data_IF_755987789109
#
_entry.id   IF_755987789109
#
_cell.length_a   1.000
_cell.length_b   1.000
_cell.length_c   1.000
_cell.angle_alpha   90.00
_cell.angle_beta   90.00
_cell.angle_gamma   90.00
#
_symmetry.space_group_name_H-M   'P 1'
#
loop_
_entity.id
_entity.type
_entity.pdbx_description
1 polymer ?
#
# COMPACT_ATOMS: atom_id res chain seq x y z
N UNK A 1 -3.21 -10.06 4.39
CA UNK A 1 -2.89 -11.44 4.86
C UNK A 1 -1.65 -11.81 3.66
N UNK A 2 -3.01 -12.27 2.40
CA UNK A 2 -2.52 -12.84 0.99
C UNK A 2 -1.43 -12.26 0.58
N UNK A 3 -1.07 -10.93 0.24
CA UNK A 3 0.24 -10.16 -0.01
C UNK A 3 1.59 -10.02 0.57
N UNK A 4 1.47 -10.16 1.87
CA UNK A 4 2.52 -10.46 2.78
C UNK A 4 2.87 -11.58 2.80
N UNK A 5 2.01 -12.75 2.45
CA UNK A 5 2.39 -13.94 2.58
C UNK A 5 3.37 -14.37 1.03
N UNK A 6 2.58 -13.78 -0.22
CA UNK A 6 2.76 -13.84 -0.98
C UNK A 6 4.19 -13.23 -1.75
N UNK A 7 4.57 -12.34 -1.10
CA UNK A 7 5.76 -11.21 -1.54
C UNK A 7 7.17 -10.95 -0.29
N UNK A 8 6.69 -11.78 0.73
CA UNK A 8 7.65 -11.76 1.96
C UNK A 8 8.15 -12.68 2.03
N UNK A 9 9.15 -13.35 3.28
CA UNK A 9 9.10 -14.37 3.91
C UNK A 9 8.97 -14.28 5.41
N UNK A 10 8.81 -15.03 6.39
CA UNK A 10 9.04 -14.83 8.15
C UNK A 10 10.46 -13.68 8.55
N UNK A 11 10.18 -12.50 8.82
CA UNK A 11 11.32 -11.80 9.60
C UNK A 11 11.54 -10.04 8.36
N UNK A 12 11.23 -10.54 7.16
CA UNK A 12 11.08 -9.58 6.24
C UNK A 12 10.63 -8.35 6.95
N UNK A 13 10.92 -7.18 6.38
CA UNK A 13 10.23 -6.00 6.70
C UNK A 13 9.30 -5.56 5.77
N UNK A 14 8.13 -4.83 6.64
CA UNK A 14 6.96 -4.22 5.79
C UNK A 14 6.72 -3.01 6.22
N UNK A 15 6.52 -2.23 5.07
CA UNK A 15 6.21 -1.01 5.58
C UNK A 15 4.90 -0.31 5.66
N UNK A 16 4.50 1.01 6.32
CA UNK A 16 3.60 1.32 6.66
C UNK A 16 3.71 3.15 7.16
N UNK A 17 2.95 3.79 6.71
CA UNK A 17 2.75 5.75 6.83
C UNK A 17 2.00 5.83 8.10
N UNK A 18 2.39 5.46 9.40
CA UNK A 18 1.58 6.13 10.07
C UNK A 18 1.56 7.58 10.73
N UNK A 19 -0.16 7.39 11.20
CA UNK A 19 -1.31 6.71 11.28
C UNK A 19 -1.82 6.60 10.28
N UNK A 20 -2.04 4.93 10.37
CA UNK A 20 -2.55 4.65 9.01
C UNK A 20 -3.86 3.26 9.83
N UNK A 21 -4.65 2.74 8.97
CA UNK A 21 -5.44 1.48 9.04
C UNK A 21 -4.99 0.35 10.55
N UNK A 22 -5.17 0.60 11.26
CA UNK A 22 -4.85 -0.49 12.32
C UNK A 22 -4.75 -1.82 12.22
N UNK A 23 -5.03 -2.22 11.17
CA UNK A 23 -4.69 -3.80 10.79
C UNK A 23 -4.09 -4.32 9.92
N UNK A 24 -3.38 -2.62 9.26
CA UNK A 24 -2.03 -3.14 8.47
C UNK A 24 -0.97 -3.57 9.27
N UNK A 25 -0.54 -3.00 10.52
CA UNK A 25 -0.11 -3.48 11.46
C UNK A 25 0.17 -5.16 11.91
N UNK A 26 -1.31 -5.06 11.87
CA UNK A 26 -1.37 -6.75 12.81
C UNK A 26 -1.16 -7.51 11.78
N UNK A 27 -1.81 -7.55 10.73
CA UNK A 27 -1.47 -8.46 9.72
C UNK A 27 -0.22 -8.60 9.63
N UNK A 28 0.77 -7.57 9.44
CA UNK A 28 2.45 -7.54 9.07
C UNK A 28 2.97 -8.36 10.70
N UNK A 29 2.54 -8.28 11.53
CA UNK A 29 2.69 -8.79 12.68
C UNK A 29 2.76 -10.67 13.23
N UNK A 30 0.87 -10.55 12.56
CA UNK A 30 0.51 -11.69 12.70
C UNK A 30 0.89 -12.92 11.85
N UNK A 31 1.45 -12.51 10.65
CA UNK A 31 2.50 -13.62 9.45
C UNK A 31 3.97 -13.48 9.99
N UNK A 32 4.09 -13.04 10.97
CA UNK A 32 5.64 -13.02 11.47
C UNK A 32 6.80 -11.88 10.49
N UNK A 33 6.27 -11.35 10.41
CA UNK A 33 6.97 -9.63 9.54
C UNK A 33 7.18 -8.71 10.21
N UNK A 34 8.39 -7.91 9.99
CA UNK A 34 8.09 -6.36 10.42
C UNK A 34 7.84 -5.64 10.53
N UNK A 35 7.22 -4.86 11.12
CA UNK A 35 6.65 -3.91 10.92
C UNK A 35 7.74 -2.99 10.83
N UNK A 36 7.78 -2.02 9.39
CA UNK A 36 8.68 -0.71 9.40
C UNK A 36 7.66 0.50 9.33
N UNK A 37 8.15 1.79 9.89
CA UNK A 37 7.05 2.83 10.30
C UNK A 37 7.87 3.89 9.56
N UNK A 38 7.37 4.37 8.70
CA UNK A 38 7.76 5.92 7.82
C UNK A 38 6.50 6.96 8.29
N UNK A 39 6.92 7.49 9.13
CA UNK A 39 5.48 8.42 10.05
C UNK A 39 5.25 9.64 9.19
N UNK A 40 4.08 9.49 8.68
CA UNK A 40 3.22 11.14 8.26
C UNK A 40 3.50 12.48 9.75
N UNK A 41 3.70 13.41 9.04
CA UNK A 41 3.68 14.32 9.64
C UNK A 41 3.07 15.61 9.38
N UNK A 42 2.14 16.24 10.77
CA UNK A 42 1.40 17.22 10.66
C UNK A 42 2.47 18.32 9.67
N UNK A 43 1.96 19.59 9.24
CA UNK A 43 2.50 20.54 8.86
C UNK A 43 1.61 21.91 8.82
N UNK A 44 2.40 22.81 8.68
CA UNK A 44 1.28 24.16 9.98
C UNK A 44 0.10 24.46 9.14
N UNK A 45 -0.46 24.02 7.94
CA UNK A 45 -0.94 24.02 6.98
C UNK A 45 -2.34 22.97 8.04
N UNK A 46 -2.07 21.82 8.88
CA UNK A 46 -2.75 21.20 9.38
C UNK A 46 -3.22 20.07 8.75
N UNK A 47 -2.33 19.55 7.55
CA UNK A 47 -2.06 18.43 7.22
C UNK A 47 -1.09 17.74 6.87
N UNK A 48 -1.38 16.27 6.87
CA UNK A 48 -0.30 15.18 7.04
C UNK A 48 0.20 15.38 5.63
N UNK A 49 1.79 15.05 5.97
CA UNK A 49 2.74 15.00 4.84
C UNK A 49 3.66 14.05 4.45
N UNK A 50 3.91 13.36 3.55
CA UNK A 50 5.25 12.40 3.72
C UNK A 50 6.29 12.80 3.51
N UNK A 51 7.03 12.18 5.03
CA UNK A 51 8.53 12.24 4.69
C UNK A 51 9.55 11.98 3.78
N UNK A 52 9.66 12.20 2.50
CA UNK A 52 10.16 10.99 1.43
C UNK A 52 11.95 10.71 2.15
N UNK A 53 12.42 11.74 2.66
CA UNK A 53 13.76 11.19 3.26
C UNK A 53 13.40 10.11 4.43
N UNK A 54 12.85 10.45 5.48
CA UNK A 54 12.62 8.94 6.14
C UNK A 54 12.24 7.91 5.70
N UNK A 55 11.50 7.97 4.39
CA UNK A 55 10.50 6.77 3.68
C UNK A 55 12.10 5.87 3.03
N UNK A 56 13.02 6.95 2.21
CA UNK A 56 13.43 6.27 1.39
C UNK A 56 14.83 5.81 2.44
N UNK A 57 14.88 6.58 3.58
CA UNK A 57 15.95 5.58 4.27
C UNK A 57 15.38 4.39 5.18
N UNK A 58 14.00 4.33 5.76
CA UNK A 58 13.95 3.15 6.13
C UNK A 58 13.44 2.43 5.24
N UNK A 59 13.54 2.68 3.97
CA UNK A 59 13.18 1.20 2.74
C UNK A 59 14.90 0.56 2.70
N UNK A 60 15.83 1.69 2.79
CA UNK A 60 17.24 1.09 2.60
C UNK A 60 17.69 0.59 3.91
N UNK A 61 17.53 1.22 5.25
CA UNK A 61 18.41 0.75 6.40
C UNK A 61 17.57 -0.55 7.02
N UNK A 62 16.59 -0.80 6.54
CA UNK A 62 15.68 -1.87 7.04
C UNK A 62 15.21 -3.24 6.06
N UNK A 63 16.11 -3.18 4.88
CA UNK A 63 15.77 -3.64 3.55
C UNK A 63 14.38 -3.88 3.59
N UNK A 64 13.34 -3.43 3.65
CA UNK A 64 11.91 -3.16 3.02
C UNK A 64 11.24 -4.35 2.04
N UNK A 65 10.75 -5.04 1.66
CA UNK A 65 10.28 -5.39 0.68
C UNK A 65 9.18 -5.46 0.25
N UNK A 66 8.16 -4.87 0.99
CA UNK A 66 6.45 -4.61 0.69
C UNK A 66 6.69 -3.07 1.37
N UNK A 67 5.41 -2.24 0.62
CA UNK A 67 5.07 -0.99 1.48
C UNK A 67 3.49 -1.30 1.16
N UNK A 68 2.77 -0.89 2.16
CA UNK A 68 1.32 -0.86 2.13
C UNK A 68 1.29 0.49 1.96
N UNK A 69 0.67 1.30 0.83
CA UNK A 69 0.25 2.45 0.40
C UNK A 69 -1.34 2.07 1.04
N UNK A 70 -1.72 3.31 1.19
CA UNK A 70 -3.32 3.33 2.01
C UNK A 70 -3.55 4.76 0.96
N UNK A 71 -4.59 4.68 0.29
CA UNK A 71 -4.87 5.63 -0.96
C UNK A 71 -6.04 5.56 -1.36
N UNK A 72 -7.01 6.96 -0.82
CA UNK A 72 -6.87 7.48 -0.02
C UNK A 72 -6.31 7.48 1.33
N UNK A 73 -6.35 8.04 1.80
CA UNK A 73 -5.00 7.37 3.64
C UNK A 73 -6.14 7.53 4.77
N UNK A 74 -6.52 6.41 5.18
CA UNK A 74 -7.27 6.44 6.53
C UNK A 74 -6.33 6.07 8.07
N UNK A 75 -6.26 7.01 8.72
CA UNK A 75 -7.49 7.66 9.28
C UNK A 75 -7.35 9.26 8.85
N UNK A 76 -6.55 9.63 8.07
CA UNK A 76 -5.91 10.76 8.20
C UNK A 76 -6.70 11.86 6.86
N UNK A 77 -7.33 11.30 5.94
CA UNK A 77 -8.46 11.96 5.01
C UNK A 77 -7.31 12.50 4.24
N UNK A 78 -6.38 12.32 3.69
CA UNK A 78 -5.33 12.39 2.37
C UNK A 78 -5.79 11.50 1.07
N UNK A 79 -6.16 12.27 0.19
CA UNK A 79 -5.49 11.65 -1.22
C UNK A 79 -4.68 12.39 -2.05
N UNK A 80 -3.47 11.34 -2.33
CA UNK A 80 -1.92 11.71 -2.53
C UNK A 80 -2.21 11.88 -3.81
N UNK A 81 -1.47 13.59 -4.24
CA UNK A 81 -1.83 14.05 -5.72
C UNK A 81 -0.57 12.95 -6.65
N UNK A 82 -0.91 13.18 -7.95
CA UNK A 82 0.12 12.54 -8.60
C UNK A 82 1.99 12.24 -8.67
N UNK A 83 2.21 13.69 -8.02
CA UNK A 83 3.27 13.95 -7.03
C UNK A 83 4.37 13.34 -6.38
N UNK A 84 3.30 13.60 -5.64
CA UNK A 84 3.51 12.75 -4.03
C UNK A 84 3.74 10.94 -4.26
N UNK A 85 2.37 10.39 -5.29
CA UNK A 85 2.73 9.16 -5.66
C UNK A 85 3.68 8.96 -6.15
N UNK A 86 3.94 9.43 -7.79
CA UNK A 86 5.30 9.34 -8.34
C UNK A 86 6.70 9.49 -7.75
N UNK A 87 6.42 9.99 -6.55
CA UNK A 87 7.86 10.65 -5.83
C UNK A 87 8.48 8.63 -5.04
N UNK A 88 7.17 8.33 -4.44
CA UNK A 88 6.75 6.99 -3.03
C UNK A 88 6.83 6.12 -4.41
N UNK A 89 6.39 6.08 -5.07
CA UNK A 89 6.31 5.18 -6.89
C UNK A 89 7.89 4.90 -7.10
N UNK A 90 8.46 6.08 -6.98
CA UNK A 90 10.07 5.75 -7.95
C UNK A 90 10.98 5.64 -6.77
N UNK A 91 10.88 5.84 -5.47
CA UNK A 91 11.63 5.00 -4.18
C UNK A 91 11.39 3.93 -4.28
N UNK A 92 10.08 3.22 -4.37
CA UNK A 92 9.68 1.94 -4.66
C UNK A 92 10.67 1.09 -5.80
N UNK A 93 10.48 1.62 -6.85
CA UNK A 93 10.67 1.51 -8.27
C UNK A 93 12.56 0.84 -7.75
N UNK A 94 13.31 2.14 -7.64
CA UNK A 94 14.93 2.13 -7.25
C UNK A 94 15.19 1.16 -6.39
N UNK A 95 14.77 0.97 -5.51
CA UNK A 95 14.85 -0.03 -4.27
C UNK A 95 13.92 -1.46 -4.51
N UNK A 96 13.23 -1.57 -5.59
CA UNK A 96 12.93 -3.08 -5.67
C UNK A 96 12.11 -3.41 -4.75
N UNK A 97 11.29 -2.49 -3.99
CA UNK A 97 10.29 -2.88 -3.14
C UNK A 97 8.78 -2.62 -3.91
N UNK A 98 8.23 -3.54 -3.31
CA UNK A 98 7.02 -4.42 -4.11
C UNK A 98 5.87 -3.09 -3.35
N UNK A 99 4.68 -3.24 -4.09
CA UNK A 99 3.86 -2.23 -3.56
C UNK A 99 2.30 -2.81 -3.49
N UNK A 100 2.07 -3.20 -2.05
CA UNK A 100 -0.12 -2.88 -1.98
C UNK A 100 -0.36 -1.53 -1.94
N UNK A 101 -1.17 -1.39 -2.81
CA UNK A 101 -1.96 0.30 -2.87
C UNK A 101 -3.65 -0.58 -2.64
N UNK A 102 -3.56 0.01 -1.66
CA UNK A 102 -5.09 -0.17 -0.99
C UNK A 102 -6.26 0.95 -1.06
N UNK A 103 -7.10 0.91 -2.43
CA UNK A 103 -7.74 2.34 -2.55
C UNK A 103 -9.34 2.16 -2.40
N UNK A 104 -9.50 1.21 -1.29
CA UNK A 104 -10.82 0.85 -0.76
C UNK A 104 -11.78 2.25 -0.87
N UNK A 105 -10.79 3.43 -0.39
CA UNK A 105 -11.90 4.63 -0.50
C UNK A 105 -11.71 5.39 -1.55
N UNK A 106 -11.70 4.73 -2.81
CA UNK A 106 -11.37 5.68 -4.24
C UNK A 106 -12.53 6.70 -4.34
N UNK A 107 -13.86 5.94 -4.41
CA UNK A 107 -14.77 6.95 -4.55
C UNK A 107 -15.31 7.91 -3.35
N UNK A 108 -14.45 8.29 -2.08
CA UNK A 108 -14.56 9.31 -1.20
C UNK A 108 -13.77 10.66 -1.30
N UNK A 109 -13.85 10.84 -2.80
CA UNK A 109 -13.27 12.18 -3.03
C UNK A 109 -13.99 13.64 -2.82
N UNK A 110 -14.37 14.25 -2.10
CA UNK A 110 -14.73 15.28 -2.10
C UNK A 110 -14.22 16.51 -2.67
N UNK A 111 -12.76 16.42 -3.16
CA UNK A 111 -12.18 17.96 -3.42
C UNK A 111 -11.08 16.94 -4.75
N UNK A 112 -11.09 17.48 -5.79
CA UNK A 112 -9.94 16.73 -6.50
C UNK A 112 -10.28 15.38 -7.02
N UNK A 113 -9.09 14.73 -7.26
CA UNK A 113 -9.45 13.05 -7.95
C UNK A 113 -8.57 12.20 -7.64
N UNK A 114 -9.29 11.14 -7.47
CA UNK A 114 -8.62 9.83 -7.62
C UNK A 114 -7.37 9.46 -7.83
N UNK A 115 -6.14 9.21 -7.67
CA UNK A 115 -4.94 8.54 -8.89
C UNK A 115 -4.91 7.46 -8.19
N UNK A 116 -5.20 6.33 -9.43
CA UNK A 116 -4.62 5.00 -9.23
C UNK A 116 -3.05 4.95 -9.26
N UNK A 117 -2.48 4.21 -8.50
CA UNK A 117 -1.36 4.66 -8.69
C UNK A 117 -0.54 3.85 -9.51
N UNK A 118 -0.92 2.13 -9.71
CA UNK A 118 -0.59 1.56 -10.60
C UNK A 118 -0.46 2.35 -12.34
N UNK A 119 -1.68 3.05 -12.41
CA UNK A 119 -1.44 4.44 -13.41
C UNK A 119 -0.42 5.29 -14.10
N UNK A 120 -0.08 5.75 -13.10
CA UNK A 120 0.93 6.98 -13.28
C UNK A 120 2.13 6.84 -14.06
N UNK A 121 2.72 5.43 -13.79
CA UNK A 121 3.98 5.10 -14.75
C UNK A 121 3.97 3.95 -15.29
N UNK A 122 4.43 3.06 -15.92
CA UNK A 122 4.32 1.68 -16.72
C UNK A 122 5.52 0.66 -15.48
N UNK A 123 6.36 1.59 -14.66
CA UNK A 123 7.43 0.56 -14.03
C UNK A 123 6.42 0.62 -12.49
N UNK A 124 5.28 1.30 -12.45
CA UNK A 124 4.58 1.26 -11.08
C UNK A 124 3.61 -0.10 -11.23
N UNK A 125 3.28 -0.50 -12.75
CA UNK A 125 2.32 -1.27 -12.98
C UNK A 125 3.27 -3.04 -12.72
N UNK A 126 4.56 -2.85 -12.67
CA UNK A 126 5.51 -3.93 -12.48
C UNK A 126 5.87 -4.25 -10.82
N UNK A 127 5.16 -3.53 -10.02
CA UNK A 127 5.74 -3.59 -8.99
C UNK A 127 4.10 -3.80 -7.78
N UNK A 128 3.46 -3.31 -8.62
CA UNK A 128 1.91 -2.88 -7.38
C UNK A 128 0.94 -4.04 -8.05
N UNK A 129 0.20 -4.13 -6.60
CA UNK A 129 -1.14 -4.86 -6.24
C UNK A 129 -1.92 -3.69 -5.87
N UNK A 130 -2.95 -3.49 -6.84
CA UNK A 130 -4.16 -2.50 -6.54
C UNK A 130 -5.34 -3.46 -5.61
N UNK A 131 -5.78 -2.80 -4.64
CA UNK A 131 -6.88 -3.28 -3.92
C UNK A 131 -7.94 -2.51 -3.56
N UNK A 132 -9.08 -2.82 -4.18
CA UNK A 132 -10.61 -2.39 -4.16
C UNK A 132 -11.67 -3.06 -3.30
N UNK A 133 -12.63 -2.51 -2.88
CA UNK A 133 -14.02 -3.06 -2.32
C UNK A 133 -15.17 -2.02 -2.88
N UNK A 134 -16.43 -2.78 -3.26
CA UNK A 134 -17.59 -2.28 -3.33
C UNK A 134 -17.93 -1.88 -1.34
N UNK A 135 -17.34 -2.60 -0.51
CA UNK A 135 -17.78 -2.46 0.99
C UNK A 135 -17.73 -1.31 1.79
N UNK A 136 -17.03 -0.13 1.34
CA UNK A 136 -17.40 1.27 1.53
C UNK A 136 -18.06 1.75 0.74
N UNK A 137 -18.25 1.76 -0.35
CA UNK A 137 -18.95 2.60 -1.26
C UNK A 137 -20.75 2.41 -1.20
N UNK A 138 -20.67 1.16 -1.31
CA UNK A 138 -22.05 0.79 -1.39
C UNK A 138 -22.57 0.32 0.06
N UNK A 139 -21.84 0.32 1.11
CA UNK A 139 -21.79 -0.40 2.58
C UNK A 139 -22.20 -2.13 2.75
N UNK A 140 -21.09 -2.42 2.05
CA UNK A 140 -21.83 -4.11 1.41
C UNK A 140 -20.20 -4.60 2.74
N UNK A 141 -19.95 -4.10 3.67
CA UNK A 141 -18.74 -5.02 4.23
C UNK A 141 -18.70 -6.40 4.90
N UNK A 142 -19.89 -6.76 5.35
CA UNK A 142 -20.20 -8.25 5.62
C UNK A 142 -20.33 -9.33 4.30
N UNK A 143 -20.03 -8.56 2.95
CA UNK A 143 -20.10 -9.70 2.04
C UNK A 143 -19.17 -10.04 1.72
N UNK A 144 -17.64 -9.50 2.41
CA UNK A 144 -16.11 -10.36 2.48
C UNK A 144 -15.46 -9.68 1.23
N UNK A 145 -16.12 -9.19 0.12
CA UNK A 145 -15.27 -8.36 -1.18
C UNK A 145 -14.66 -7.92 -1.55
N UNK A 146 -13.11 -8.51 -2.36
CA UNK A 146 -12.88 -7.36 -2.64
C UNK A 146 -11.77 -8.01 -3.94
N UNK A 147 -11.41 -6.94 -4.83
CA UNK A 147 -11.17 -7.03 -6.03
C UNK A 147 -9.54 -6.62 -6.05
N UNK A 148 -8.59 -7.60 -6.62
CA UNK A 148 -7.13 -7.65 -6.78
C UNK A 148 -6.90 -7.16 -7.96
N UNK A 149 -6.33 -6.18 -8.24
CA UNK A 149 -5.69 -6.09 -9.84
C UNK A 149 -4.06 -6.52 -9.81
N UNK A 150 -3.18 -7.19 -10.41
CA UNK A 150 -1.92 -7.24 -10.39
C UNK A 150 -1.52 -7.32 -11.70
N UNK A 151 -0.95 -6.06 -12.24
CA UNK A 151 -0.34 -6.02 -13.97
C UNK A 151 0.33 -6.79 -14.27
N UNK A 152 1.00 -7.06 -13.41
CA UNK A 152 2.69 -7.81 -13.57
C UNK A 152 2.51 -9.66 -12.97
N UNK A 153 2.89 -10.20 -14.37
CA UNK A 153 2.33 -11.81 -14.48
C UNK A 153 2.76 -12.38 -13.26
N UNK A 154 4.38 -12.12 -13.20
CA UNK A 154 5.01 -12.98 -12.07
C UNK A 154 4.88 -12.77 -10.68
N UNK A 155 4.15 -11.59 -10.00
CA UNK A 155 3.42 -11.05 -9.07
C UNK A 155 2.14 -11.79 -8.67
N UNK A 156 1.52 -11.56 -10.07
CA UNK A 156 0.17 -12.10 -10.35
C UNK A 156 0.54 -13.97 -9.82
N UNK A 157 1.21 -14.59 -10.46
CA UNK A 157 1.28 -15.82 -10.26
C UNK A 157 1.74 -16.10 -8.91
N UNK A 158 2.42 -15.96 -8.21
CA UNK A 158 3.09 -15.55 -6.86
C UNK A 158 1.69 -15.34 -5.79
N UNK A 159 0.50 -14.40 -6.09
CA UNK A 159 -0.42 -13.78 -5.16
C UNK A 159 -1.61 -15.14 -5.39
N UNK A 160 -1.77 -15.25 -7.23
CA UNK A 160 -2.76 -16.61 -6.92
C UNK A 160 -1.98 -18.34 -6.15
N UNK A 161 -0.92 -18.73 -6.11
CA UNK A 161 -0.06 -19.76 -5.39
C UNK A 161 -0.24 -19.65 -4.19
N UNK A 162 -0.35 -18.45 -3.31
CA UNK A 162 -0.65 -18.22 -2.09
C UNK A 162 -2.49 -18.13 -1.84
N UNK A 163 -2.91 -18.10 -2.67
CA UNK A 163 -4.54 -17.74 -2.62
C UNK A 163 -4.98 -19.59 -2.66
N UNK A 164 -4.53 -20.06 -3.61
CA UNK A 164 -4.54 -21.22 -4.15
C UNK A 164 -4.33 -22.55 -2.47
N UNK A 165 -3.14 -21.48 -1.71
CA UNK A 165 -2.81 -22.30 -0.74
C UNK A 165 -3.76 -22.25 0.49
N UNK A 166 -4.17 -21.19 0.21
CA UNK A 166 -4.86 -20.74 1.71
C UNK A 166 -6.78 -21.66 1.50
N UNK A 167 -6.58 -22.22 0.86
CA UNK A 167 -8.33 -22.84 0.14
C UNK A 167 -9.50 -21.80 -0.65
#
# INVERSE_FOLDING_TARGET
AMAVKAYTQPGDSVLIQLPVYYPFSEVIQDNGRKVVSSNLYQGEDNRYHIDFQDFEKKIVEENVKLFFLCNPHNPVGRVWSAEELEKLGDICVKNGVTVVSDEIHQDFVFKGKHQVFASLKKEFQDISITCTSPSKTFNLASMMISNIFIPNPELRRKFRKQLDAAG
#
